data_IF_209613984996
#
_entry.id   IF_209613984996
#
_cell.length_a   1.000
_cell.length_b   1.000
_cell.length_c   1.000
_cell.angle_alpha   90.00
_cell.angle_beta   90.00
_cell.angle_gamma   90.00
#
_symmetry.space_group_name_H-M   'P 1'
#
loop_
_entity.id
_entity.type
_entity.pdbx_description
1 polymer ?
#
# COMPACT_ATOMS: atom_id res chain seq x y z
N UNK A 1 -6.80 -7.17 -8.13
CA UNK A 1 -7.38 -6.27 -9.37
C UNK A 1 -8.56 -6.13 -8.88
N UNK A 2 -9.49 -7.47 -8.95
CA UNK A 2 -10.84 -7.27 -8.72
C UNK A 2 -11.75 -6.25 -7.48
N UNK A 3 -10.92 -6.16 -6.27
CA UNK A 3 -11.23 -5.37 -4.50
C UNK A 3 -11.50 -4.26 -5.32
N UNK A 4 -9.85 -4.12 -5.69
CA UNK A 4 -9.82 -2.61 -6.26
C UNK A 4 -11.28 -1.76 -6.96
N UNK A 5 -11.39 -2.44 -8.22
CA UNK A 5 -12.34 -1.90 -9.24
C UNK A 5 -14.14 -2.05 -8.36
N UNK A 6 -14.21 -2.65 -7.50
CA UNK A 6 -15.41 -3.24 -6.78
C UNK A 6 -15.43 -2.14 -5.65
N UNK A 7 -14.37 -1.77 -4.47
CA UNK A 7 -14.56 -0.86 -3.78
C UNK A 7 -14.41 0.57 -4.44
N UNK A 8 -13.50 0.95 -5.37
CA UNK A 8 -14.07 1.93 -6.21
C UNK A 8 -15.50 2.03 -6.80
N UNK A 9 -16.28 1.47 -7.22
CA UNK A 9 -17.22 1.72 -8.03
C UNK A 9 -18.54 1.75 -6.77
N UNK A 10 -18.18 0.58 -5.80
CA UNK A 10 -19.61 0.76 -4.11
C UNK A 10 -19.33 2.28 -3.61
N UNK A 11 -18.38 2.70 -3.37
CA UNK A 11 -17.84 3.96 -2.59
C UNK A 11 -18.17 5.31 -4.00
N UNK A 12 -18.55 5.08 -4.89
CA UNK A 12 -18.39 5.96 -6.16
C UNK A 12 -16.77 6.70 -5.58
N UNK A 13 -15.84 6.24 -5.61
CA UNK A 13 -14.84 6.69 -4.78
C UNK A 13 -13.33 5.98 -4.77
N UNK A 14 -12.17 5.89 -4.07
CA UNK A 14 -11.28 5.53 -4.03
C UNK A 14 -11.15 3.92 -3.50
N UNK A 15 -10.41 3.33 -3.87
CA UNK A 15 -9.62 2.09 -2.97
C UNK A 15 -8.60 1.69 -3.09
N UNK A 16 -7.48 1.89 -1.78
CA UNK A 16 -6.51 1.79 -1.83
C UNK A 16 -6.18 1.27 -0.66
N UNK A 17 -4.82 0.52 -0.31
CA UNK A 17 -4.26 -0.28 1.16
C UNK A 17 -3.57 0.41 1.91
N UNK A 18 -3.77 0.66 2.80
CA UNK A 18 -2.83 1.29 3.81
C UNK A 18 -1.98 0.11 3.96
N UNK A 19 -0.54 0.55 4.30
CA UNK A 19 0.92 0.15 4.81
C UNK A 19 0.88 -0.35 6.08
N UNK A 20 -0.06 -1.60 6.45
CA UNK A 20 -0.52 -2.19 7.51
C UNK A 20 -0.76 -3.38 7.29
N UNK A 21 -0.41 -3.90 7.45
CA UNK A 21 -0.56 -5.59 6.83
C UNK A 21 -1.03 -6.48 8.34
N UNK A 22 -1.15 -6.42 9.43
CA UNK A 22 -2.08 -6.72 10.36
C UNK A 22 -1.01 -7.97 10.85
N UNK A 23 -1.11 -9.03 11.05
CA UNK A 23 0.16 -9.76 11.67
C UNK A 23 1.83 -9.71 10.58
N UNK A 24 1.21 -9.59 9.55
CA UNK A 24 2.83 -9.17 8.54
C UNK A 24 2.87 -8.10 8.75
N UNK A 25 2.36 -7.39 9.30
CA UNK A 25 3.29 -5.69 9.47
C UNK A 25 4.40 -5.93 10.79
N UNK A 26 5.63 -6.14 9.88
CA UNK A 26 6.82 -6.46 10.74
C UNK A 26 7.01 -5.18 11.75
N UNK A 27 6.63 -4.04 11.53
CA UNK A 27 6.93 -2.38 12.41
C UNK A 27 6.43 -2.52 13.64
N UNK A 28 4.74 -3.09 13.88
CA UNK A 28 4.17 -3.54 14.76
C UNK A 28 4.95 -4.83 15.64
N UNK A 29 5.24 -5.39 15.17
CA UNK A 29 5.90 -6.73 15.84
C UNK A 29 7.69 -6.95 16.43
N UNK A 30 8.57 -5.59 15.76
CA UNK A 30 9.87 -5.88 15.89
C UNK A 30 10.35 -4.52 16.43
N UNK A 31 9.22 -3.82 17.42
CA UNK A 31 9.79 -2.56 18.23
C UNK A 31 10.15 -1.63 17.25
N UNK A 32 10.10 -1.69 15.67
CA UNK A 32 9.90 -0.45 15.17
C UNK A 32 8.98 1.03 14.88
N UNK A 33 7.57 0.39 14.83
CA UNK A 33 6.67 1.49 15.49
C UNK A 33 7.43 3.04 15.42
N UNK A 34 7.94 3.12 16.85
CA UNK A 34 8.56 4.28 17.18
C UNK A 34 8.88 4.92 15.87
N UNK A 35 9.84 4.46 15.46
CA UNK A 35 10.91 5.22 14.12
C UNK A 35 10.17 5.34 12.96
N UNK A 36 9.31 3.94 12.77
CA UNK A 36 7.99 4.23 11.42
C UNK A 36 7.40 5.72 11.64
N UNK A 37 6.63 5.58 12.90
CA UNK A 37 6.04 7.15 13.11
C UNK A 37 6.85 8.07 12.84
N UNK A 38 7.77 8.16 13.64
CA UNK A 38 8.76 9.27 13.07
C UNK A 38 9.63 9.78 11.75
N UNK A 39 9.10 8.58 10.86
CA UNK A 39 9.53 8.85 9.91
C UNK A 39 8.64 9.66 8.73
N UNK A 40 6.90 9.00 8.73
CA UNK A 40 6.05 9.51 8.35
C UNK A 40 5.77 10.75 8.98
N UNK A 41 5.90 11.22 10.12
CA UNK A 41 5.99 12.61 10.18
C UNK A 41 6.80 13.54 9.58
N UNK A 42 8.28 13.08 9.29
CA UNK A 42 9.21 13.18 8.42
C UNK A 42 9.14 14.09 6.93
N UNK A 43 8.06 12.77 6.47
CA UNK A 43 7.37 12.86 4.93
C UNK A 43 6.53 13.83 4.75
N UNK A 44 5.66 14.14 5.70
CA UNK A 44 4.47 14.90 5.90
C UNK A 44 5.15 16.33 5.43
N UNK A 45 6.08 16.51 7.24
CA UNK A 45 6.86 17.66 7.21
C UNK A 45 7.99 18.36 6.35
N UNK A 46 8.35 16.89 5.35
CA UNK A 46 9.17 17.67 4.13
C UNK A 46 8.26 18.43 3.42
N UNK A 47 6.86 18.16 2.56
CA UNK A 47 6.31 18.45 1.88
C UNK A 47 5.16 19.65 2.07
N UNK A 48 4.66 19.35 3.88
CA UNK A 48 3.59 20.34 3.80
C UNK A 48 4.14 21.28 5.01
N UNK A 49 4.99 20.90 5.59
CA UNK A 49 5.14 21.46 6.77
C UNK A 49 5.31 21.22 8.50
N UNK A 50 5.30 21.57 9.65
CA UNK A 50 5.87 21.10 10.66
C UNK A 50 4.48 20.30 11.08
N UNK A 51 3.69 21.42 10.97
CA UNK A 51 2.21 21.56 11.34
C UNK A 51 1.36 20.20 11.07
N UNK A 52 1.81 19.89 9.66
CA UNK A 52 1.04 18.68 9.19
C UNK A 52 1.52 17.36 9.04
N UNK A 53 3.19 17.74 9.33
CA UNK A 53 4.51 16.48 10.01
C UNK A 53 3.79 15.83 11.23
N UNK A 54 3.26 16.82 12.42
CA UNK A 54 2.87 16.77 13.90
C UNK A 54 1.26 15.84 13.96
N UNK A 55 0.71 16.50 12.84
CA UNK A 55 -0.80 16.41 12.85
C UNK A 55 -1.48 14.85 12.53
N UNK A 56 -0.35 14.60 11.00
CA UNK A 56 -0.50 13.40 10.59
C UNK A 56 0.62 11.99 10.88
N UNK A 57 1.20 12.61 11.73
CA UNK A 57 2.55 11.37 11.63
C UNK A 57 1.85 10.13 12.47
N UNK A 58 1.03 9.99 13.09
CA UNK A 58 0.41 8.83 13.33
C UNK A 58 -0.71 7.98 12.48
N UNK A 59 -1.40 8.64 11.54
CA UNK A 59 -1.86 7.58 10.01
C UNK A 59 -1.66 6.89 9.88
N UNK A 60 -2.17 5.70 9.62
CA UNK A 60 -1.30 4.70 9.04
C UNK A 60 -1.24 5.07 7.71
N UNK A 61 0.21 5.29 6.84
CA UNK A 61 0.39 5.32 5.22
C UNK A 61 -0.50 4.81 4.27
N UNK A 62 -1.16 5.25 3.21
CA UNK A 62 -1.53 4.31 2.36
C UNK A 62 -0.77 5.29 1.01
N UNK A 63 -0.94 3.86 0.52
CA UNK A 63 0.26 3.65 -0.58
C UNK A 63 -0.25 3.75 -1.77
N UNK A 64 0.28 5.03 -2.51
CA UNK A 64 0.09 5.65 -3.39
C UNK A 64 0.58 4.76 -5.09
N UNK A 65 1.33 3.80 -4.53
CA UNK A 65 1.42 2.91 -5.57
C UNK A 65 0.95 2.15 -6.42
N UNK A 66 -0.23 1.98 -5.59
CA UNK A 66 -1.95 0.83 -6.19
C UNK A 66 -2.89 1.16 -5.68
N UNK A 67 -3.89 1.82 -6.37
CA UNK A 67 -4.97 2.05 -6.06
C UNK A 67 -6.37 2.40 -7.11
N UNK A 68 -7.32 2.43 -7.10
CA UNK A 68 -8.51 2.21 -8.13
C UNK A 68 -9.46 3.53 -7.65
N UNK A 69 -9.35 4.89 -8.37
CA UNK A 69 -10.08 5.83 -8.41
C UNK A 69 -11.31 5.89 -9.20
N UNK A 70 -12.66 6.28 -9.15
CA UNK A 70 -13.60 6.57 -9.28
C UNK A 70 -13.71 7.86 -10.29
N UNK A 71 -13.88 8.07 -11.43
CA UNK A 71 -13.88 9.55 -12.57
C UNK A 71 -14.32 10.23 -11.92
N UNK A 72 -15.42 10.68 -11.31
CA UNK A 72 -16.42 11.60 -10.67
C UNK A 72 -15.93 11.53 -9.42
N UNK A 73 -15.51 11.13 -8.68
CA UNK A 73 -14.92 11.24 -7.02
C UNK A 73 -14.13 12.09 -6.94
N UNK A 74 -14.67 12.98 -5.91
CA UNK A 74 -14.17 14.16 -5.48
C UNK A 74 -12.63 14.51 -5.10
N UNK A 75 -12.08 12.93 -4.29
CA UNK A 75 -10.38 13.04 -4.41
C UNK A 75 -9.82 13.16 -5.06
N UNK A 76 -10.16 13.51 -6.87
CA UNK A 76 -9.54 13.81 -7.86
C UNK A 76 -9.17 15.47 -7.27
N UNK A 77 -10.34 16.04 -7.41
CA UNK A 77 -9.93 17.74 -6.87
C UNK A 77 -9.20 18.30 -5.95
N UNK A 78 -9.54 17.58 -4.39
CA UNK A 78 -9.25 17.81 -3.26
C UNK A 78 -7.76 17.24 -3.20
N UNK A 79 -7.28 15.92 -4.33
CA UNK A 79 -5.97 15.69 -4.11
C UNK A 79 -5.18 16.48 -5.01
N UNK A 80 -5.79 17.42 -6.12
CA UNK A 80 -5.00 18.16 -6.91
C UNK A 80 -5.20 19.68 -5.87
N UNK A 81 -5.46 19.82 -5.11
CA UNK A 81 -5.16 21.28 -4.31
C UNK A 81 -4.54 20.69 -3.37
N UNK A 82 -4.14 19.63 -2.71
CA UNK A 82 -3.40 19.54 -1.59
C UNK A 82 -1.94 19.47 -2.50
N UNK A 83 -1.89 18.77 -3.52
CA UNK A 83 -0.78 18.62 -4.40
C UNK A 83 -0.02 19.98 -4.70
N UNK A 84 -0.99 21.22 -5.43
CA UNK A 84 -0.75 22.85 -5.17
C UNK A 84 -0.12 23.37 -4.06
N UNK A 85 -1.01 23.05 -2.90
CA UNK A 85 -0.42 23.67 -1.69
C UNK A 85 1.11 22.95 -0.82
N UNK A 86 1.74 22.11 -1.78
CA UNK A 86 2.76 21.71 -1.47
C UNK A 86 3.85 22.89 -1.19
N UNK A 87 4.29 23.04 0.26
CA UNK A 87 5.45 23.55 0.32
C UNK A 87 6.61 23.06 -0.38
N UNK A 88 7.19 22.10 -0.70
CA UNK A 88 8.05 21.74 -1.64
C UNK A 88 7.63 20.09 -1.80
N UNK A 89 8.11 20.16 -3.03
CA UNK A 89 7.97 18.84 -3.97
C UNK A 89 9.21 17.81 -3.29
N UNK A 90 9.00 16.79 -3.22
CA UNK A 90 9.83 15.58 -2.36
C UNK A 90 9.63 14.49 -3.01
N UNK A 91 9.95 13.35 -2.14
CA UNK A 91 9.86 12.13 -2.84
C UNK A 91 8.86 11.32 -2.87
N UNK A 92 7.12 11.82 -1.57
CA UNK A 92 6.50 10.85 -1.19
C UNK A 92 5.22 12.19 -1.04
N UNK A 93 5.81 13.37 -1.97
CA UNK A 93 4.79 14.12 -2.15
C UNK A 93 3.26 13.83 -2.39
N UNK A 94 2.83 13.33 -3.76
CA UNK A 94 1.92 12.58 -3.99
C UNK A 94 1.71 11.44 -3.26
N UNK A 95 2.13 11.11 -2.39
CA UNK A 95 1.43 10.28 -1.15
C UNK A 95 1.08 10.68 -0.40
N UNK A 96 1.90 12.01 0.22
CA UNK A 96 1.24 12.87 0.93
C UNK A 96 0.70 13.39 0.96
N UNK A 97 0.53 13.94 -0.57
CA UNK A 97 -1.25 14.55 -0.47
C UNK A 97 -2.38 14.36 -0.58
N UNK A 98 -2.38 12.79 -1.26
CA UNK A 98 -3.32 11.84 -1.07
C UNK A 98 -3.96 11.25 -0.01
N UNK A 99 -3.04 11.08 1.25
CA UNK A 99 -3.22 10.62 2.37
C UNK A 99 -4.14 11.54 2.94
N UNK A 100 -3.42 12.67 2.63
CA UNK A 100 -3.95 14.21 3.47
C UNK A 100 -5.53 14.33 3.02
N UNK A 101 -5.67 13.88 1.38
CA UNK A 101 -6.97 14.27 1.08
C UNK A 101 -8.06 13.27 1.68
N UNK A 102 -7.32 12.04 1.81
CA UNK A 102 -8.13 11.06 2.61
C UNK A 102 -8.13 11.58 3.89
N UNK A 103 -7.28 11.26 4.75
CA UNK A 103 -7.50 11.80 6.02
C UNK A 103 -8.34 13.05 6.26
N UNK A 104 -8.03 13.97 6.20
CA UNK A 104 -8.49 15.38 6.19
C UNK A 104 -9.49 16.01 5.72
N UNK A 105 -10.49 14.93 4.85
CA UNK A 105 -11.28 15.57 4.26
C UNK A 105 -12.31 14.75 4.52
N UNK A 106 -13.55 14.82 5.51
CA UNK A 106 -14.80 13.96 5.47
C UNK A 106 -15.20 13.26 4.62
N UNK A 107 -15.56 13.72 3.59
CA UNK A 107 -16.39 13.11 2.17
C UNK A 107 -15.41 12.09 1.69
N UNK A 108 -14.01 12.78 1.29
CA UNK A 108 -13.18 12.01 0.60
C UNK A 108 -13.23 10.73 1.75
N UNK A 109 -12.79 10.49 2.83
CA UNK A 109 -12.59 9.68 3.55
C UNK A 109 -13.60 8.33 3.58
N UNK A 110 -15.01 9.07 3.41
CA UNK A 110 -16.80 7.98 3.75
C UNK A 110 -16.57 7.31 2.55
N UNK A 111 -15.77 7.87 1.37
CA UNK A 111 -15.84 7.37 0.07
C UNK A 111 -14.23 6.73 -0.07
N UNK A 112 -13.85 6.08 1.25
CA UNK A 112 -12.57 5.60 0.49
C UNK A 112 -12.82 3.81 0.94
N UNK A 113 -12.42 2.95 0.20
CA UNK A 113 -12.45 1.71 0.81
C UNK A 113 -10.83 1.47 0.76
N UNK A 114 -10.74 0.78 2.01
CA UNK A 114 -9.36 0.51 2.25
C UNK A 114 -9.59 -0.94 2.36
N UNK A 115 -8.75 -1.23 1.59
CA UNK A 115 -8.57 -3.05 1.10
C UNK A 115 -7.49 -3.37 2.20
N UNK A 116 -7.64 -4.98 2.01
CA UNK A 116 -6.22 -5.32 2.97
C UNK A 116 -4.99 -5.57 2.23
N UNK A 117 -4.42 -5.90 3.09
CA UNK A 117 -2.60 -5.24 2.75
C UNK A 117 -2.34 -6.89 1.81
N UNK A 118 -3.05 -7.89 1.25
CA UNK A 118 -2.24 -8.75 0.53
C UNK A 118 -3.23 -8.19 -0.99
N UNK A 119 -3.63 -7.20 -0.82
CA UNK A 119 -3.84 -7.00 -2.37
C UNK A 119 -2.79 -5.73 -2.62
N UNK A 120 -2.26 -5.34 -1.59
CA UNK A 120 -0.80 -4.71 -2.34
C UNK A 120 0.28 -4.57 -1.03
N UNK A 121 1.20 -5.87 -1.27
CA UNK A 121 1.61 -6.29 -0.10
C UNK A 121 3.17 -5.69 -0.32
N UNK A 122 3.57 -5.12 0.81
CA UNK A 122 4.65 -4.04 0.77
C UNK A 122 6.36 -4.92 1.62
N UNK A 123 6.83 -5.36 0.25
CA UNK A 123 8.23 -6.24 0.42
C UNK A 123 9.12 -6.11 2.10
N UNK A 124 9.17 -4.14 2.16
CA UNK A 124 9.53 -4.13 3.67
C UNK A 124 8.93 -4.38 5.08
N UNK A 125 7.67 -4.54 5.01
CA UNK A 125 6.66 -5.07 6.06
C UNK A 125 7.27 -6.49 5.91
N UNK A 126 7.46 -7.37 4.99
CA UNK A 126 7.79 -8.54 5.60
C UNK A 126 7.68 -9.48 4.25
N UNK A 127 8.24 -10.71 4.23
CA UNK A 127 8.87 -11.27 3.48
C UNK A 127 6.96 -12.28 3.40
N UNK A 128 6.81 -12.98 2.19
CA UNK A 128 5.50 -13.89 1.73
C UNK A 128 6.29 -14.84 1.86
N UNK A 129 5.03 -15.84 2.34
CA UNK A 129 5.38 -16.88 1.94
C UNK A 129 4.96 -17.81 0.31
N UNK A 130 6.01 -18.95 0.18
CA UNK A 130 5.10 -19.13 -1.20
C UNK A 130 4.22 -20.58 -1.21
N UNK A 131 2.87 -20.44 -1.47
CA UNK A 131 1.98 -21.61 -1.68
C UNK A 131 2.60 -22.39 -2.83
N UNK A 132 3.02 -23.81 -2.45
CA UNK A 132 3.32 -24.85 -3.64
C UNK A 132 2.11 -25.19 -4.36
N UNK A 133 0.78 -25.48 -3.42
CA UNK A 133 -0.62 -25.84 -4.10
C UNK A 133 -0.80 -25.39 -5.21
N UNK A 134 -1.08 -23.66 -4.71
CA UNK A 134 -1.79 -22.46 -5.81
C UNK A 134 -0.69 -21.85 -6.32
N UNK A 135 0.81 -22.30 -6.11
CA UNK A 135 1.89 -22.11 -6.98
C UNK A 135 1.34 -20.05 -7.34
N UNK A 136 1.44 -19.70 -5.61
CA UNK A 136 1.49 -18.22 -5.77
C UNK A 136 1.96 -17.57 -4.56
N UNK A 137 2.46 -16.65 -3.95
CA UNK A 137 2.83 -16.35 -2.78
C UNK A 137 1.45 -15.91 -1.86
N UNK A 138 1.27 -15.91 -0.57
CA UNK A 138 0.24 -16.30 0.17
C UNK A 138 0.73 -15.26 1.97
N UNK A 139 -0.12 -14.77 2.48
CA UNK A 139 0.10 -14.04 3.81
C UNK A 139 0.83 -15.25 4.55
N UNK A 140 2.18 -14.84 5.44
CA UNK A 140 2.56 -15.76 6.36
C UNK A 140 1.44 -16.64 7.61
N UNK A 141 0.97 -15.57 7.80
CA UNK A 141 -0.01 -16.26 8.65
C UNK A 141 -1.70 -16.54 8.74
N UNK A 142 -2.32 -17.72 8.97
CA UNK A 142 -3.47 -17.97 8.97
C UNK A 142 -4.47 -16.83 8.24
N UNK A 143 -5.74 -16.96 7.28
CA UNK A 143 -5.61 -18.06 6.74
C UNK A 143 -4.88 -18.35 5.49
N UNK A 144 -3.59 -17.92 5.40
CA UNK A 144 -2.80 -17.49 4.29
C UNK A 144 -3.50 -17.17 2.42
N UNK A 145 -4.33 -15.62 2.88
CA UNK A 145 -5.05 -14.88 2.21
C UNK A 145 -4.06 -15.13 0.54
N UNK A 146 -4.12 -15.34 -0.68
CA UNK A 146 -3.00 -14.85 -1.53
C UNK A 146 -2.85 -13.67 -1.63
N UNK A 147 -2.01 -13.36 -2.26
CA UNK A 147 -1.34 -11.65 -2.40
C UNK A 147 -1.72 -11.84 -4.11
N UNK A 148 -2.05 -10.62 -3.73
CA UNK A 148 -3.03 -10.19 -5.07
C UNK A 148 -1.38 -9.41 -5.90
N UNK A 149 -1.08 -8.53 -5.75
CA UNK A 149 0.68 -7.40 -5.78
C UNK A 149 1.44 -7.75 -4.83
N UNK A 150 2.71 -7.76 -5.35
CA UNK A 150 4.11 -7.91 -4.67
C UNK A 150 4.40 -6.82 -5.21
N UNK A 151 4.72 -5.58 -4.10
CA UNK A 151 4.84 -4.26 -4.40
C UNK A 151 6.97 -4.21 -3.67
N UNK A 152 7.83 -3.76 -4.51
CA UNK A 152 8.70 -3.65 -4.91
C UNK A 152 9.19 -2.18 -4.73
N UNK A 153 8.39 -1.56 -3.40
CA UNK A 153 8.53 -0.42 -2.94
C UNK A 153 10.18 0.06 -2.66
N UNK A 154 10.71 1.45 -2.97
CA UNK A 154 12.14 1.88 -2.10
C UNK A 154 13.45 1.17 -3.92
N UNK A 155 14.28 1.73 -3.64
CA UNK A 155 15.70 1.57 -4.10
C UNK A 155 15.69 0.28 -4.70
N UNK A 156 15.89 -0.69 -4.05
CA UNK A 156 16.08 -1.62 -4.26
C UNK A 156 15.07 -2.65 -5.50
N UNK A 157 15.60 -3.22 -5.96
CA UNK A 157 14.47 -3.94 -7.03
C UNK A 157 15.18 -5.31 -6.95
N UNK A 158 14.06 -6.46 -6.76
CA UNK A 158 14.41 -7.60 -6.57
C UNK A 158 13.62 -8.45 -8.21
N UNK A 159 13.92 -9.57 -8.72
CA UNK A 159 13.41 -10.14 -9.79
C UNK A 159 12.54 -11.24 -8.96
N UNK A 160 13.32 -11.84 -8.47
CA UNK A 160 13.47 -12.83 -7.52
C UNK A 160 13.58 -12.88 -5.59
N UNK A 161 12.51 -14.22 -5.15
CA UNK A 161 12.99 -13.99 -3.58
C UNK A 161 13.29 -15.00 -3.01
N UNK A 162 13.80 -15.25 -1.98
CA UNK A 162 13.99 -16.07 -1.33
C UNK A 162 13.06 -16.78 -0.27
N UNK A 163 12.36 -17.38 -0.22
CA UNK A 163 11.08 -17.27 0.72
C UNK A 163 11.18 -19.06 1.49
N UNK A 164 10.40 -19.02 2.52
CA UNK A 164 9.68 -20.14 3.04
C UNK A 164 8.68 -20.52 2.65
N UNK A 165 8.53 -21.74 1.91
CA UNK A 165 7.13 -22.31 1.68
C UNK A 165 5.96 -22.79 2.56
N UNK A 166 4.86 -23.25 2.56
CA UNK A 166 3.75 -23.44 3.47
C UNK A 166 4.60 -24.57 3.99
N UNK A 167 4.98 -25.72 3.29
CA UNK A 167 5.92 -26.51 4.28
C UNK A 167 7.27 -26.60 4.70
N UNK A 168 7.72 -25.58 4.99
CA UNK A 168 9.15 -24.82 5.64
C UNK A 168 10.50 -25.28 4.76
N UNK A 169 9.94 -25.51 3.69
CA UNK A 169 11.03 -25.73 3.03
C UNK A 169 11.48 -24.26 2.48
N UNK A 170 12.91 -24.00 1.79
CA UNK A 170 13.23 -22.44 1.50
C UNK A 170 13.71 -22.89 -0.22
N UNK A 171 13.08 -21.99 -0.84
CA UNK A 171 12.91 -21.73 -2.53
C UNK A 171 13.35 -20.23 -3.02
N UNK A 172 13.72 -20.50 -4.08
CA UNK A 172 13.90 -18.87 -4.69
C UNK A 172 12.97 -18.96 -5.60
N UNK A 173 11.81 -18.00 -5.97
CA UNK A 173 10.54 -17.79 -6.98
C UNK A 173 10.96 -16.32 -7.80
N UNK A 174 10.08 -15.99 -8.57
CA UNK A 174 10.10 -14.60 -8.94
C UNK A 174 9.12 -14.40 -8.65
N UNK A 175 9.23 -12.57 -8.69
CA UNK A 175 8.29 -11.89 -7.84
C UNK A 175 7.21 -11.29 -8.57
N UNK A 176 7.23 -12.17 -10.16
CA UNK A 176 6.61 -12.30 -11.14
C UNK A 176 5.43 -13.10 -11.04
N UNK A 177 4.09 -13.34 -10.72
CA UNK A 177 3.35 -14.40 -11.22
C UNK A 177 3.83 -14.43 -12.82
N UNK A 178 3.33 -15.92 -12.75
CA UNK A 178 3.41 -16.58 -14.29
C UNK A 178 2.50 -15.83 -15.10
N UNK A 179 1.84 -15.46 -16.07
CA UNK A 179 0.75 -14.53 -16.62
C UNK A 179 0.08 -15.33 -17.03
N UNK A 180 -1.55 -15.58 -16.77
CA UNK A 180 -2.14 -15.91 -18.17
C UNK A 180 -1.92 -15.42 -19.37
N UNK A 181 -1.60 -16.11 -20.18
CA UNK A 181 -1.60 -16.03 -21.84
C UNK A 181 -2.70 -14.98 -22.02
N UNK A 182 -1.67 -13.65 -22.25
CA UNK A 182 -2.54 -12.63 -22.91
C UNK A 182 -3.29 -13.05 -24.14
N UNK A 183 -4.88 -13.07 -23.73
CA UNK A 183 -5.28 -13.21 -25.33
C UNK A 183 -4.61 -12.73 -26.24
N UNK A 184 -4.69 -13.29 -27.46
CA UNK A 184 -4.27 -12.17 -28.69
C UNK A 184 -5.28 -11.77 -29.20
N UNK A 185 -4.92 -10.60 -29.79
CA UNK A 185 -6.44 -9.48 -30.52
C UNK A 185 -7.02 -10.07 -31.75
#
# INVERSE_FOLDING_TARGET
>A
MDLFLRGAAQRQGLAIVPEINGPSDRFCFTGKLPRQLLLTGAYYQESFGTEEGQRSFAYPLLNAGVFCLHREAPHWDIWRQHLQAAEKVALLTDQMALNLTVYHHPIAFAQTEFLPGWCNFLLFEGLPVWDEARTCFVEKYLPHYPIGIVHIAGPKKYTHLRVSTLSDREIEVSVRYPGSPIPTP
#
